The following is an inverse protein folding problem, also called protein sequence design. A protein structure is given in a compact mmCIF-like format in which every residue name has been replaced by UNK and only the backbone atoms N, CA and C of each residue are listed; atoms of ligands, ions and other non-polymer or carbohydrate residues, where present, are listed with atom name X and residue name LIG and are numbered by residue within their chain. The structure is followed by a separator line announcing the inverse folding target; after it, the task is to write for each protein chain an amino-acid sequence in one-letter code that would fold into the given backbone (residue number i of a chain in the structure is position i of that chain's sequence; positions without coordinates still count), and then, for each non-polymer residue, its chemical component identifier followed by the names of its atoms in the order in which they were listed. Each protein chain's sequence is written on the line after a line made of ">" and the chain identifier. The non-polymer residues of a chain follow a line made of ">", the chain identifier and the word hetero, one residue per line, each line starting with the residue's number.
data_IF_504885326142
#
_entry.id   IF_504885326142
#
_cell.length_a   1.000
_cell.length_b   1.000
_cell.length_c   1.000
_cell.angle_alpha   90.00
_cell.angle_beta   90.00
_cell.angle_gamma   90.00
#
_symmetry.space_group_name_H-M   'P 1'
#
loop_
_entity.id
_entity.type
_entity.pdbx_description
1 polymer ?
#
# COMPACT_ATOMS: atom_id res chain seq x y z
N UNK A 1 2.00 -21.45 2.33
CA UNK A 1 2.56 -20.71 1.41
C UNK A 1 1.97 -19.54 1.14
N UNK A 2 2.05 -18.09 1.36
CA UNK A 2 1.24 -16.88 1.40
C UNK A 2 1.67 -16.14 -0.39
N UNK A 3 0.88 -15.48 -0.72
CA UNK A 3 1.08 -14.18 -1.68
C UNK A 3 0.89 -13.08 -1.26
N UNK A 4 1.77 -12.04 -1.32
CA UNK A 4 1.70 -10.72 -1.31
C UNK A 4 2.17 -10.49 -2.51
N UNK A 5 0.87 -9.54 -2.91
CA UNK A 5 0.73 -8.82 -4.52
C UNK A 5 0.48 -7.40 -4.60
N UNK A 6 2.15 -6.61 -5.10
CA UNK A 6 1.61 -5.51 -5.18
C UNK A 6 0.67 -4.77 -6.68
N UNK A 7 -0.19 -4.31 -6.30
CA UNK A 7 -0.88 -3.62 -7.20
C UNK A 7 -0.52 -1.87 -7.87
N UNK A 8 -0.50 -1.87 -9.06
CA UNK A 8 0.19 -0.26 -9.43
C UNK A 8 -0.30 -0.54 -10.78
N UNK A 9 -0.44 0.69 -11.34
CA UNK A 9 -1.24 1.44 -12.45
C UNK A 9 -1.89 2.70 -12.91
N UNK A 10 -1.78 3.10 -13.93
CA UNK A 10 -2.70 4.76 -13.59
C UNK A 10 -4.10 4.69 -13.48
N UNK A 11 -4.19 5.83 -13.38
CA UNK A 11 -5.55 6.63 -13.57
C UNK A 11 -6.33 5.38 -14.21
N UNK A 12 -7.52 5.06 -13.88
CA UNK A 12 -8.89 4.15 -15.02
C UNK A 12 -8.18 3.03 -15.77
N UNK A 13 -6.84 2.57 -14.61
CA UNK A 13 -6.29 1.13 -15.35
C UNK A 13 -7.18 0.25 -14.58
N UNK A 14 -8.30 -0.08 -14.06
CA UNK A 14 -8.69 -1.13 -13.62
C UNK A 14 -8.07 -1.59 -12.20
N UNK A 15 -7.61 -0.98 -11.32
CA UNK A 15 -7.08 -1.48 -10.37
C UNK A 15 -7.60 -1.81 -9.05
N UNK A 16 -9.24 -0.69 -8.90
CA UNK A 16 -9.96 -1.43 -8.11
C UNK A 16 -10.81 -2.55 -8.70
N UNK A 17 -10.89 -3.09 -9.70
CA UNK A 17 -11.70 -4.54 -9.99
C UNK A 17 -10.54 -5.67 -9.74
N UNK A 18 -9.47 -5.40 -10.38
CA UNK A 18 -8.90 -6.55 -9.79
C UNK A 18 -8.72 -6.58 -8.08
N UNK A 19 -8.52 -5.56 -7.41
CA UNK A 19 -8.58 -5.58 -5.59
C UNK A 19 -9.78 -6.44 -5.35
N UNK A 20 -10.77 -5.65 -5.71
CA UNK A 20 -12.10 -6.43 -5.11
C UNK A 20 -12.45 -7.83 -5.88
N UNK A 21 -11.75 -8.75 -7.07
CA UNK A 21 -11.81 -9.82 -7.06
C UNK A 21 -10.93 -10.86 -6.51
N UNK A 22 -9.59 -10.19 -6.26
CA UNK A 22 -8.80 -11.03 -5.18
C UNK A 22 -9.35 -11.03 -3.35
N UNK A 23 -9.99 -9.65 -3.10
CA UNK A 23 -11.32 -9.94 -2.39
C UNK A 23 -11.94 -10.66 -1.98
N UNK A 24 -13.31 -10.55 -3.20
CA UNK A 24 -14.37 -11.41 -2.51
C UNK A 24 -14.30 -12.76 -3.21
N UNK A 25 -13.23 -12.84 -4.01
CA UNK A 25 -13.43 -14.24 -4.82
C UNK A 25 -11.75 -15.10 -4.06
N UNK A 26 -10.74 -14.30 -3.99
CA UNK A 26 -9.64 -14.96 -3.89
C UNK A 26 -8.99 -15.17 -2.02
N UNK A 27 -10.27 -14.48 -1.47
CA UNK A 27 -9.87 -13.90 0.27
C UNK A 27 -8.94 -13.61 1.00
N UNK A 28 -8.36 -12.64 -0.59
CA UNK A 28 -7.06 -11.99 0.00
C UNK A 28 -7.62 -10.59 1.10
N UNK A 29 -6.70 -10.79 1.91
CA UNK A 29 -6.61 -9.54 3.12
C UNK A 29 -5.93 -8.28 1.91
N UNK A 30 -6.68 -6.81 2.31
CA UNK A 30 -5.99 -5.90 1.17
C UNK A 30 -5.38 -4.60 2.37
N UNK A 31 -4.75 -4.57 1.68
CA UNK A 31 -3.69 -3.24 2.26
C UNK A 31 -3.52 -2.34 1.37
N UNK A 32 -3.96 -0.27 2.17
CA UNK A 32 -4.26 -0.01 0.78
C UNK A 32 -2.66 1.62 1.36
N UNK A 33 -1.78 1.85 0.90
CA UNK A 33 -0.98 3.40 0.63
C UNK A 33 -2.24 4.20 0.82
N UNK A 34 -3.16 4.65 0.83
CA UNK A 34 -4.15 5.41 0.69
C UNK A 34 -4.93 5.29 2.24
N UNK A 35 -5.29 4.07 2.79
CA UNK A 35 -5.79 3.78 4.34
C UNK A 35 -4.72 4.08 5.07
N UNK A 36 -3.15 3.75 4.95
CA UNK A 36 -2.25 4.02 6.13
C UNK A 36 -2.04 5.78 5.76
N UNK A 37 -2.34 6.51 4.70
CA UNK A 37 -1.91 8.14 4.99
C UNK A 37 -3.76 8.16 5.83
N UNK A 38 -4.21 7.70 5.12
CA UNK A 38 -6.27 8.49 5.72
C UNK A 38 -5.73 8.27 7.57
N UNK A 39 -5.23 7.16 7.81
CA UNK A 39 -5.03 6.66 9.19
C UNK A 39 -3.92 7.65 9.96
N UNK A 40 -3.20 7.82 8.86
CA UNK A 40 -1.83 8.44 9.58
C UNK A 40 -2.53 10.11 9.83
N UNK A 41 -2.52 10.92 8.84
CA UNK A 41 -3.67 12.64 8.77
C UNK A 41 -4.98 12.29 9.91
N UNK A 42 -5.52 11.09 10.33
CA UNK A 42 -6.22 11.37 11.00
C UNK A 42 -5.63 11.97 12.78
N UNK A 43 -4.48 10.29 12.87
CA UNK A 43 -3.70 10.61 14.17
C UNK A 43 -2.72 11.89 14.09
N UNK A 44 -2.96 12.73 13.38
CA UNK A 44 -2.40 13.95 13.50
C UNK A 44 -3.81 15.53 12.87
N UNK A 45 -4.56 14.66 13.55
CA UNK A 45 -5.74 15.91 13.16
C UNK A 45 -5.63 16.63 11.70
N UNK A 46 -5.36 16.35 11.01
CA UNK A 46 -4.91 16.84 9.51
C UNK A 46 -5.98 16.74 8.57
N UNK A 47 -6.76 17.37 7.61
CA UNK A 47 -7.83 17.31 7.07
C UNK A 47 -7.37 16.08 5.69
N UNK A 48 -8.49 15.67 5.45
CA UNK A 48 -8.45 14.56 4.59
C UNK A 48 -8.36 15.08 2.99
N UNK A 49 -7.35 15.92 2.40
CA UNK A 49 -7.41 16.00 0.91
C UNK A 49 -6.36 15.64 0.46
N UNK A 50 -6.45 15.69 -1.21
CA UNK A 50 -5.14 14.84 -1.86
C UNK A 50 -4.19 15.99 -1.31
N UNK A 51 -4.17 16.82 -1.28
CA UNK A 51 -2.74 17.80 -0.93
C UNK A 51 -2.06 17.15 0.17
N UNK A 52 -2.64 16.96 1.25
CA UNK A 52 -2.35 16.66 2.52
C UNK A 52 -1.97 14.77 2.56
N UNK A 53 -2.58 14.29 1.47
CA UNK A 53 -1.71 13.15 1.49
C UNK A 53 -0.96 12.93 0.65
N UNK A 54 -0.54 13.43 -0.31
CA UNK A 54 0.26 14.01 -1.67
C UNK A 54 1.64 14.49 -0.25
N UNK A 55 1.76 15.92 0.79
CA UNK A 55 2.14 16.00 1.61
C UNK A 55 2.82 15.10 2.82
N UNK A 56 1.56 14.55 3.19
CA UNK A 56 2.05 12.91 4.19
C UNK A 56 3.20 12.28 3.67
N UNK A 57 2.89 11.55 2.42
CA UNK A 57 3.66 10.34 2.05
C UNK A 57 5.27 10.72 1.15
N UNK A 58 5.11 12.10 1.41
CA UNK A 58 6.29 13.13 1.06
C UNK A 58 7.09 12.93 2.41
N UNK A 59 6.48 13.59 3.17
CA UNK A 59 7.19 14.11 4.88
C UNK A 59 7.99 12.36 4.78
N UNK A 60 7.29 11.39 4.82
CA UNK A 60 7.21 9.98 5.22
C UNK A 60 8.36 9.18 4.27
N UNK A 61 8.35 9.75 3.18
CA UNK A 61 9.61 9.06 2.38
C UNK A 61 10.72 9.80 2.28
N UNK A 62 10.57 11.21 2.60
CA UNK A 62 11.62 11.65 3.04
C UNK A 62 12.52 11.49 3.95
N UNK A 63 11.75 11.40 5.64
CA UNK A 63 12.44 10.94 6.35
C UNK A 63 12.83 9.19 6.42
N UNK A 64 11.67 8.65 5.98
CA UNK A 64 12.12 7.06 6.27
C UNK A 64 12.49 6.04 5.09
N UNK A 65 12.76 7.01 3.57
CA UNK A 65 13.19 5.82 2.75
C UNK A 65 11.52 5.87 1.84
N UNK A 66 11.90 5.33 0.25
CA UNK A 66 10.85 6.10 -0.20
C UNK A 66 10.19 4.23 -0.74
N UNK A 67 10.42 3.44 -0.01
CA UNK A 67 9.56 2.14 0.56
C UNK A 67 8.88 1.95 1.50
N UNK A 68 9.39 3.14 3.10
CA UNK A 68 8.79 2.80 4.10
C UNK A 68 7.18 2.43 4.15
N UNK A 69 6.29 3.04 3.40
CA UNK A 69 4.81 2.94 3.67
C UNK A 69 4.27 1.52 3.42
N UNK A 70 4.97 1.06 1.84
CA UNK A 70 4.94 -0.52 1.22
C UNK A 70 5.58 -0.97 2.31
N UNK A 71 6.87 -1.32 2.84
CA UNK A 71 7.45 -1.68 3.91
C UNK A 71 6.37 -2.41 5.21
N UNK A 72 6.39 -1.06 5.92
CA UNK A 72 5.25 -0.99 6.73
C UNK A 72 3.84 -2.41 6.41
N UNK A 73 3.39 -1.87 5.38
CA UNK A 73 2.01 -2.53 5.28
C UNK A 73 2.21 -4.07 4.62
N UNK A 74 3.40 -4.22 3.87
CA UNK A 74 4.05 -6.03 4.10
C UNK A 74 4.47 -6.25 5.24
N UNK A 75 5.03 -6.14 6.24
CA UNK A 75 5.26 -6.56 7.38
C UNK A 75 3.79 -6.52 8.31
N UNK A 76 2.63 -5.95 8.03
CA UNK A 76 1.63 -6.01 8.53
C UNK A 76 0.59 -7.54 7.71
N UNK A 77 1.08 -7.72 6.48
CA UNK A 77 0.35 -8.79 5.56
C UNK A 77 1.30 -9.93 6.26
N UNK A 78 2.32 -9.93 6.35
CA UNK A 78 3.39 -11.18 6.76
C UNK A 78 2.96 -12.01 7.56
N UNK A 79 2.41 -10.85 8.88
CA UNK A 79 2.21 -10.95 10.01
C UNK A 79 1.35 -11.40 10.44
N UNK A 80 0.00 -11.38 9.21
CA UNK A 80 -1.12 -11.42 9.43
C UNK A 80 -1.38 -13.08 8.93
N UNK A 81 -0.55 -13.59 8.12
CA UNK A 81 -0.26 -15.02 7.90
C UNK A 81 -1.23 -15.51 6.84
N UNK A 82 -1.56 -14.22 6.22
CA UNK A 82 -2.78 -14.55 5.02
C UNK A 82 -2.29 -14.10 3.63
N UNK A 83 -2.88 -14.23 2.33
CA UNK A 83 -2.74 -13.84 1.37
C UNK A 83 -3.26 -12.39 1.13
N UNK A 84 -2.09 -11.51 0.54
CA UNK A 84 -2.90 -10.15 0.49
C UNK A 84 -2.18 -9.58 -0.62
N UNK A 85 -2.94 -8.43 -0.50
CA UNK A 85 -3.05 -7.15 -1.97
C UNK A 85 -2.40 -6.11 -1.16
N UNK A 86 -1.45 -5.62 -1.66
CA UNK A 86 -0.76 -4.37 -1.22
C UNK A 86 -1.38 -3.25 -2.34
N UNK A 87 -2.03 -2.21 -2.31
CA UNK A 87 -2.34 -1.48 -3.20
C UNK A 87 -2.04 -0.14 -3.12
N UNK A 88 -2.07 0.96 -4.50
CA UNK A 88 -1.60 2.12 -4.16
C UNK A 88 -0.20 1.88 -4.42
N UNK A 89 0.79 1.53 -4.67
CA UNK A 89 2.46 1.65 -5.33
C UNK A 89 2.18 2.11 -6.25
N UNK A 90 3.57 3.56 -6.24
CA UNK A 90 2.97 4.50 -7.29
C UNK A 90 4.87 4.57 -7.77
N UNK A 91 5.80 4.28 -6.59
CA UNK A 91 7.27 4.46 -7.17
C UNK A 91 8.09 3.14 -7.55
N UNK A 92 9.32 3.16 -7.97
CA UNK A 92 10.38 2.13 -8.11
C UNK A 92 10.69 1.72 -6.86
N UNK A 93 11.05 3.05 -6.10
CA UNK A 93 12.30 2.13 -4.72
C UNK A 93 10.29 1.16 -3.90
N UNK A 94 9.64 1.39 -3.92
CA UNK A 94 8.27 0.34 -3.48
C UNK A 94 8.22 -1.03 -3.90
N UNK A 95 8.32 -0.67 -5.63
CA UNK A 95 8.33 -2.19 -6.31
C UNK A 95 9.47 -2.93 -5.89
N UNK A 96 10.60 -2.50 -6.06
CA UNK A 96 11.97 -2.82 -5.93
C UNK A 96 12.08 -3.35 -4.57
N UNK A 97 11.67 -2.55 -3.07
CA UNK A 97 11.66 -3.10 -1.85
C UNK A 97 10.59 -4.52 -2.04
N UNK A 98 9.87 -4.82 -2.39
CA UNK A 98 8.33 -6.05 -2.28
C UNK A 98 9.25 -7.28 -3.09
N UNK A 99 10.00 -6.69 -3.85
CA UNK A 99 10.51 -7.56 -4.98
C UNK A 99 11.47 -8.62 -4.29
N UNK A 100 12.21 -7.48 -3.74
CA UNK A 100 13.65 -8.40 -2.49
C UNK A 100 12.68 -9.12 -1.66
N UNK A 101 11.51 -9.23 -1.00
CA UNK A 101 10.64 -10.15 -0.24
C UNK A 101 10.69 -11.77 -0.43
N UNK A 102 10.73 -11.82 -1.86
CA UNK A 102 10.42 -13.13 -2.20
C UNK A 102 9.12 -13.96 -2.00
N UNK A 103 8.44 -13.32 -1.80
CA UNK A 103 7.15 -13.96 -1.61
C UNK A 103 5.40 -13.13 -1.62
#
# INVERSE_FOLDING_TARGET
>A
MIYIIGITGTLGAGKGTIVEYLINQKGFSHYSVRDFLKETLIKHNQPLNRDNYTICANKLREKFGSSYIVDCLYEKARLAGQNAVIESIRTPGEVNSLRQKGN
#
